data_IF_101191877906
#
_entry.id   IF_101191877906
#
_cell.length_a   1.000
_cell.length_b   1.000
_cell.length_c   1.000
_cell.angle_alpha   90.00
_cell.angle_beta   90.00
_cell.angle_gamma   90.00
#
_symmetry.space_group_name_H-M   'P 1'
#
loop_
_entity.id
_entity.type
_entity.pdbx_description
1 polymer ?
#
# COMPACT_ATOMS: atom_id res chain seq x y z
N UNK A 1 -44.29 -3.12 55.25
CA UNK A 1 -43.80 -2.75 54.15
C UNK A 1 -42.56 -2.75 54.48
N UNK A 2 -41.85 -3.77 54.22
CA UNK A 2 -40.22 -4.44 54.34
C UNK A 2 -39.35 -4.60 52.86
N UNK A 3 -38.26 -3.97 53.45
CA UNK A 3 -37.01 -3.34 53.68
C UNK A 3 -35.85 -3.44 52.64
N UNK A 4 -35.12 -3.04 53.15
CA UNK A 4 -33.57 -3.13 52.55
C UNK A 4 -32.79 -4.20 52.48
N UNK A 5 -31.91 -4.50 51.39
CA UNK A 5 -31.20 -5.76 51.46
C UNK A 5 -30.47 -5.96 50.05
N UNK A 6 -28.89 -5.31 50.75
CA UNK A 6 -27.87 -5.96 50.23
C UNK A 6 -27.48 -7.92 50.17
N UNK A 7 -26.90 -8.47 49.23
CA UNK A 7 -26.67 -9.75 49.61
C UNK A 7 -25.07 -9.66 49.11
N UNK A 8 -24.30 -9.90 49.77
CA UNK A 8 -23.45 -10.59 48.96
C UNK A 8 -23.13 -11.97 48.56
N UNK A 9 -23.25 -12.91 47.74
CA UNK A 9 -23.06 -13.99 47.19
C UNK A 9 -22.01 -14.94 46.87
N UNK A 10 -20.90 -15.34 47.53
CA UNK A 10 -19.80 -16.07 47.52
C UNK A 10 -20.37 -17.46 47.59
N UNK A 11 -20.55 -18.32 46.45
CA UNK A 11 -20.60 -20.00 46.45
C UNK A 11 -21.56 -20.60 45.78
N UNK A 12 -21.21 -21.02 44.71
CA UNK A 12 -22.25 -21.84 44.46
C UNK A 12 -21.60 -22.65 42.77
N UNK A 13 -20.92 -23.58 42.98
CA UNK A 13 -20.33 -24.64 41.61
C UNK A 13 -20.85 -24.59 40.86
N UNK A 14 -20.32 -24.28 39.84
CA UNK A 14 -20.43 -24.12 38.20
C UNK A 14 -20.62 -26.53 37.76
N UNK A 15 -20.98 -26.70 38.32
CA UNK A 15 -21.44 -28.39 37.28
C UNK A 15 -21.65 -28.18 35.91
N UNK A 16 -20.54 -28.29 34.99
CA UNK A 16 -20.10 -28.21 33.95
C UNK A 16 -20.53 -30.22 33.60
N UNK A 17 -21.93 -29.69 32.33
CA UNK A 17 -22.76 -30.68 31.98
C UNK A 17 -21.45 -31.16 30.83
N UNK A 18 -21.10 -32.75 30.91
CA UNK A 18 -20.30 -33.05 29.88
C UNK A 18 -21.15 -33.66 28.72
N UNK A 19 -20.75 -32.40 27.44
CA UNK A 19 -20.88 -33.51 26.46
C UNK A 19 -21.58 -32.08 25.29
N UNK A 20 -21.35 -30.78 25.46
CA UNK A 20 -21.40 -29.68 24.46
C UNK A 20 -20.61 -28.89 24.34
N UNK A 21 -20.12 -29.33 23.41
CA UNK A 21 -18.96 -28.60 22.05
C UNK A 21 -19.43 -26.98 22.25
N UNK A 22 -18.14 -26.03 22.79
CA UNK A 22 -18.65 -24.83 23.11
C UNK A 22 -19.02 -24.48 21.44
N UNK A 23 -20.64 -24.20 21.41
CA UNK A 23 -21.07 -23.28 19.88
C UNK A 23 -19.97 -22.48 19.57
N UNK A 24 -19.18 -22.52 18.75
CA UNK A 24 -18.44 -21.78 18.36
C UNK A 24 -19.15 -20.40 17.42
N UNK A 25 -18.94 -19.26 18.25
CA UNK A 25 -19.79 -18.24 18.32
C UNK A 25 -19.68 -17.95 16.84
N UNK A 26 -20.75 -17.61 15.98
CA UNK A 26 -20.48 -17.34 13.89
C UNK A 26 -19.62 -16.23 13.69
N UNK A 27 -18.26 -16.69 13.23
CA UNK A 27 -17.66 -15.93 12.77
C UNK A 27 -17.91 -14.59 12.54
N UNK A 28 -17.36 -13.71 13.01
CA UNK A 28 -17.97 -12.21 12.23
C UNK A 28 -17.86 -12.18 11.18
N UNK A 29 -18.98 -11.27 10.17
CA UNK A 29 -18.87 -11.40 8.68
C UNK A 29 -17.09 -10.38 8.29
N UNK A 30 -16.71 -11.35 7.57
CA UNK A 30 -15.31 -10.87 7.11
C UNK A 30 -15.50 -9.36 6.88
N UNK A 31 -14.14 -8.38 7.38
CA UNK A 31 -14.57 -6.85 7.28
C UNK A 31 -14.22 -6.84 6.02
N UNK A 32 -16.08 -5.90 5.42
CA UNK A 32 -15.49 -4.90 4.11
C UNK A 32 -14.34 -4.15 4.16
N UNK A 33 -13.22 -4.45 3.62
CA UNK A 33 -11.58 -3.72 3.90
C UNK A 33 -11.81 -2.66 2.61
N UNK A 34 -12.37 -2.96 1.62
CA UNK A 34 -12.21 -1.84 0.66
C UNK A 34 -13.78 -1.18 0.60
N UNK A 35 -14.83 -1.57 1.15
CA UNK A 35 -15.88 -0.51 1.42
C UNK A 35 -16.16 0.14 0.14
N UNK A 36 -16.14 1.90 0.21
CA UNK A 36 -17.08 2.35 -1.30
C UNK A 36 -16.44 2.50 -2.63
N UNK A 37 -15.09 1.47 -2.28
CA UNK A 37 -14.05 1.67 -3.31
C UNK A 37 -14.31 0.24 -4.40
N UNK A 38 -15.13 -0.74 -3.74
CA UNK A 38 -15.46 -2.40 -4.15
C UNK A 38 -15.59 -2.10 -5.88
N UNK A 39 -17.38 -1.21 -5.68
CA UNK A 39 -17.67 -0.64 -7.21
C UNK A 39 -16.89 -0.18 -7.81
N UNK A 40 -15.88 1.00 -7.88
CA UNK A 40 -14.73 1.49 -8.40
C UNK A 40 -13.84 0.59 -9.15
N UNK A 41 -13.53 -0.41 -8.47
CA UNK A 41 -12.80 -1.64 -9.17
C UNK A 41 -13.62 -2.32 -10.25
N UNK A 42 -14.99 -2.75 -9.91
CA UNK A 42 -15.80 -3.33 -10.79
C UNK A 42 -16.21 -2.65 -12.29
N UNK A 43 -16.62 -1.22 -11.95
CA UNK A 43 -16.24 0.08 -12.83
C UNK A 43 -15.32 0.09 -13.99
N UNK A 44 -14.05 -0.17 -13.24
CA UNK A 44 -12.59 0.02 -13.57
C UNK A 44 -12.46 -0.41 -15.30
N UNK A 45 -12.97 -1.29 -15.73
CA UNK A 45 -12.94 -2.60 -16.74
C UNK A 45 -11.42 -3.13 -16.46
N UNK A 46 -10.92 -3.47 -15.33
CA UNK A 46 -9.95 -3.87 -14.59
C UNK A 46 -9.53 -5.18 -13.74
N UNK A 47 -11.41 -5.28 -13.41
CA UNK A 47 -11.72 -6.38 -12.36
C UNK A 47 -11.59 -7.38 -13.75
N UNK A 48 -10.55 -8.33 -13.26
CA UNK A 48 -10.54 -9.83 -13.70
C UNK A 48 -11.03 -11.02 -12.54
N UNK A 49 -11.58 -10.65 -11.90
CA UNK A 49 -12.27 -12.17 -10.91
C UNK A 49 -13.08 -12.83 -11.55
N UNK A 50 -13.65 -12.57 -12.88
CA UNK A 50 -14.27 -13.38 -13.69
C UNK A 50 -13.40 -14.57 -14.85
N UNK A 51 -12.13 -13.74 -14.26
CA UNK A 51 -11.07 -15.11 -15.58
C UNK A 51 -10.43 -16.50 -14.32
N UNK A 52 -10.76 -16.54 -13.28
CA UNK A 52 -10.47 -17.66 -12.61
C UNK A 52 -10.90 -19.12 -13.66
N UNK A 53 -10.21 -19.86 -13.54
CA UNK A 53 -9.86 -21.50 -13.95
C UNK A 53 -11.59 -21.97 -14.12
N UNK A 54 -12.33 -21.51 -13.08
CA UNK A 54 -13.77 -22.22 -12.93
C UNK A 54 -14.49 -22.02 -14.21
N UNK A 55 -14.84 -20.48 -14.83
CA UNK A 55 -15.68 -19.63 -15.38
C UNK A 55 -14.43 -19.33 -16.88
N UNK A 56 -13.50 -19.56 -17.15
CA UNK A 56 -12.96 -19.31 -18.56
C UNK A 56 -13.92 -19.29 -19.36
N UNK A 57 -15.04 -20.27 -19.70
CA UNK A 57 -16.02 -20.55 -20.46
C UNK A 57 -17.23 -19.39 -20.72
N UNK A 58 -16.92 -18.00 -19.89
CA UNK A 58 -18.31 -17.31 -19.93
C UNK A 58 -17.51 -16.13 -20.92
N UNK A 59 -18.69 -15.83 -21.47
CA UNK A 59 -18.17 -14.72 -22.74
C UNK A 59 -18.40 -13.57 -22.15
N UNK A 60 -18.44 -13.27 -20.51
CA UNK A 60 -18.27 -11.83 -19.67
C UNK A 60 -16.90 -12.02 -19.29
N UNK A 61 -15.92 -13.26 -18.81
CA UNK A 61 -15.03 -13.29 -18.72
C UNK A 61 -14.06 -12.97 -19.79
N UNK A 62 -14.21 -13.45 -20.86
CA UNK A 62 -13.26 -13.08 -21.95
C UNK A 62 -13.49 -11.54 -22.46
N UNK A 63 -14.77 -11.24 -22.53
CA UNK A 63 -15.10 -9.66 -22.50
C UNK A 63 -13.60 -8.95 -21.81
N UNK A 64 -14.52 -9.07 -20.46
CA UNK A 64 -13.59 -8.43 -19.61
C UNK A 64 -11.69 -8.44 -19.58
N UNK A 65 -11.40 -9.60 -20.11
CA UNK A 65 -10.05 -9.80 -20.57
C UNK A 65 -9.25 -9.13 -21.49
N UNK A 66 -10.27 -8.98 -22.78
CA UNK A 66 -9.83 -8.33 -23.95
C UNK A 66 -9.84 -6.79 -23.55
N UNK A 67 -10.94 -6.01 -22.55
CA UNK A 67 -10.96 -4.94 -22.05
C UNK A 67 -9.50 -4.54 -21.17
N UNK A 68 -8.98 -5.53 -20.30
CA UNK A 68 -7.89 -5.12 -19.80
C UNK A 68 -6.81 -5.29 -20.73
N UNK A 69 -7.02 -6.22 -21.86
CA UNK A 69 -5.68 -6.38 -22.73
C UNK A 69 -5.50 -5.04 -23.17
N UNK A 70 -6.73 -4.60 -24.03
CA UNK A 70 -7.12 -3.20 -24.73
C UNK A 70 -6.51 -1.91 -23.68
N UNK A 71 -6.62 -1.84 -22.82
CA UNK A 71 -6.41 -0.88 -21.50
C UNK A 71 -4.75 -1.02 -21.53
N UNK A 72 -4.12 -1.97 -21.14
CA UNK A 72 -2.81 -2.25 -21.06
C UNK A 72 -2.32 -2.03 -22.56
N UNK A 73 -2.24 -2.16 -23.86
CA UNK A 73 -1.90 -2.09 -24.67
C UNK A 73 -1.95 -0.61 -24.80
N UNK A 74 -2.74 0.00 -24.74
CA UNK A 74 -2.96 1.90 -24.91
C UNK A 74 -1.78 2.32 -24.04
N UNK A 75 -1.82 1.61 -22.88
CA UNK A 75 -0.88 2.32 -22.06
C UNK A 75 1.00 2.29 -21.75
N UNK A 76 1.02 1.13 -22.96
CA UNK A 76 2.18 0.76 -23.24
C UNK A 76 2.63 1.77 -24.22
N UNK A 77 1.71 1.93 -25.51
CA UNK A 77 1.75 2.58 -26.76
C UNK A 77 1.93 4.32 -26.16
N UNK A 78 1.36 4.37 -25.13
CA UNK A 78 1.93 5.98 -24.34
C UNK A 78 3.21 5.92 -23.52
N UNK A 79 3.91 4.77 -22.98
CA UNK A 79 4.96 4.97 -22.24
C UNK A 79 5.83 4.93 -23.84
N UNK A 80 5.71 4.21 -24.93
CA UNK A 80 6.91 4.10 -25.97
C UNK A 80 6.72 5.76 -26.24
N UNK A 81 5.28 5.92 -26.70
CA UNK A 81 5.13 7.66 -27.32
C UNK A 81 5.94 8.71 -26.38
N UNK A 82 5.98 8.48 -25.19
CA UNK A 82 6.90 9.55 -24.36
C UNK A 82 8.29 9.20 -24.45
N UNK A 83 8.95 8.09 -23.92
CA UNK A 83 10.24 7.58 -24.68
C UNK A 83 11.08 7.52 -25.73
N UNK A 84 10.08 7.53 -26.92
CA UNK A 84 10.19 8.54 -28.07
C UNK A 84 11.09 9.47 -28.43
N UNK A 85 10.98 10.27 -27.75
CA UNK A 85 11.16 12.08 -28.00
C UNK A 85 12.56 11.67 -27.61
N UNK A 86 12.68 12.74 -28.57
CA UNK A 86 14.56 12.50 -28.92
C UNK A 86 14.93 14.24 -28.52
N UNK A 87 15.44 14.37 -26.72
CA UNK A 87 16.07 15.72 -26.61
C UNK A 87 17.40 15.78 -26.17
N UNK A 88 17.92 16.63 -26.49
CA UNK A 88 19.38 16.93 -25.18
C UNK A 88 19.15 16.33 -23.97
N UNK A 89 19.97 15.30 -23.59
CA UNK A 89 20.03 15.06 -21.79
C UNK A 89 19.88 16.90 -21.27
N UNK A 90 20.06 16.38 -19.93
CA UNK A 90 19.37 18.20 -18.97
C UNK A 90 18.89 19.16 -20.50
N UNK A 91 17.97 19.02 -21.14
CA UNK A 91 16.99 20.27 -21.71
C UNK A 91 15.53 19.67 -21.01
N UNK A 92 15.01 20.64 -21.01
CA UNK A 92 13.18 21.14 -20.54
C UNK A 92 12.90 19.86 -21.55
N UNK A 93 12.89 19.54 -22.37
CA UNK A 93 12.25 18.21 -23.44
C UNK A 93 12.54 16.76 -23.12
N UNK A 94 13.63 16.68 -22.75
CA UNK A 94 14.41 15.77 -22.10
C UNK A 94 13.77 14.97 -20.68
N UNK A 95 13.53 15.85 -19.99
CA UNK A 95 13.28 15.85 -18.32
C UNK A 95 12.08 15.98 -18.54
N UNK A 96 11.38 16.77 -19.31
CA UNK A 96 9.73 16.47 -19.28
C UNK A 96 9.34 15.05 -19.72
N UNK A 97 9.90 14.57 -20.73
CA UNK A 97 9.49 13.29 -21.43
C UNK A 97 9.76 12.18 -20.18
N UNK A 98 10.82 11.82 -19.41
CA UNK A 98 11.15 11.25 -18.58
C UNK A 98 10.13 11.33 -17.48
N UNK A 99 9.90 12.65 -17.22
CA UNK A 99 8.77 12.57 -16.13
C UNK A 99 7.79 11.74 -16.49
N UNK A 100 6.92 12.26 -17.15
CA UNK A 100 5.85 11.90 -17.80
C UNK A 100 5.88 10.27 -18.19
N UNK A 101 7.11 9.72 -18.72
CA UNK A 101 7.69 8.03 -19.16
C UNK A 101 7.33 7.45 -17.86
N UNK A 102 7.74 8.00 -16.64
CA UNK A 102 8.02 7.08 -15.29
C UNK A 102 6.55 7.30 -14.78
N UNK A 103 5.72 8.32 -15.08
CA UNK A 103 4.70 8.66 -14.51
C UNK A 103 3.71 7.37 -15.20
N UNK A 104 3.79 7.13 -16.51
CA UNK A 104 2.84 6.67 -17.35
C UNK A 104 3.58 5.06 -16.77
N UNK A 105 4.25 4.48 -16.53
CA UNK A 105 4.89 3.21 -16.26
C UNK A 105 4.86 2.92 -15.02
N UNK A 106 4.37 3.95 -13.68
CA UNK A 106 4.09 3.91 -12.63
C UNK A 106 2.19 3.38 -12.78
N UNK A 107 1.64 4.25 -13.70
CA UNK A 107 0.30 3.92 -14.02
C UNK A 107 0.20 2.41 -14.52
N UNK A 108 1.16 1.94 -15.35
CA UNK A 108 0.63 1.01 -16.07
C UNK A 108 1.40 -0.19 -15.14
N UNK A 109 2.10 -0.46 -14.23
CA UNK A 109 2.33 -1.48 -13.12
C UNK A 109 1.18 -1.26 -12.51
N UNK A 110 0.65 -0.21 -11.80
CA UNK A 110 -0.35 -0.29 -11.01
C UNK A 110 -1.54 -1.09 -11.74
N UNK A 111 -1.69 -0.98 -12.99
CA UNK A 111 -3.20 -1.12 -13.93
C UNK A 111 -2.59 -2.96 -13.61
N UNK A 112 -1.15 -3.36 -14.00
CA UNK A 112 -1.13 -4.61 -13.92
C UNK A 112 -1.66 -5.29 -12.33
N UNK A 113 -1.04 -4.87 -11.38
CA UNK A 113 -1.18 -4.82 -10.03
C UNK A 113 -2.83 -5.43 -9.84
N UNK A 114 -3.52 -4.21 -9.94
CA UNK A 114 -5.34 -4.19 -10.07
C UNK A 114 -5.35 -5.95 -10.45
N UNK A 115 -4.86 -6.02 -12.06
CA UNK A 115 -5.44 -7.18 -12.70
C UNK A 115 -4.94 -8.40 -11.91
N UNK A 116 -3.93 -8.52 -11.06
CA UNK A 116 -2.84 -9.42 -10.78
C UNK A 116 -4.17 -10.15 -9.63
N UNK A 117 -4.29 -8.84 -8.94
CA UNK A 117 -5.11 -8.57 -7.46
C UNK A 117 -6.38 -9.13 -7.73
N UNK A 118 -7.58 -8.70 -8.08
CA UNK A 118 -8.65 -8.99 -8.03
C UNK A 118 -8.63 -10.45 -9.22
N UNK A 119 -8.00 -10.75 -9.83
CA UNK A 119 -7.61 -12.29 -10.86
C UNK A 119 -7.42 -13.45 -9.91
N UNK A 120 -6.74 -13.03 -8.72
CA UNK A 120 -6.14 -13.89 -7.92
C UNK A 120 -7.13 -13.50 -6.05
N UNK A 121 -8.45 -12.79 -6.50
CA UNK A 121 -8.93 -12.58 -5.22
C UNK A 121 -8.10 -12.13 -4.01
N UNK A 122 -7.28 -11.62 -4.29
CA UNK A 122 -6.46 -11.82 -3.02
C UNK A 122 -7.24 -10.43 -1.70
N UNK A 123 -7.72 -9.78 -2.13
CA UNK A 123 -8.28 -9.17 -0.74
C UNK A 123 -9.28 -9.93 -0.16
N UNK A 124 -10.01 -10.47 -0.93
CA UNK A 124 -10.99 -11.38 -0.14
C UNK A 124 -10.24 -12.86 0.87
N UNK A 125 -9.40 -13.30 0.05
CA UNK A 125 -8.68 -14.39 0.72
C UNK A 125 -7.87 -13.52 2.09
N UNK A 126 -7.06 -11.97 1.83
CA UNK A 126 -7.05 -11.44 2.92
C UNK A 126 -8.03 -11.30 3.99
N UNK A 127 -8.60 -10.79 3.98
CA UNK A 127 -10.58 -10.63 4.45
C UNK A 127 -11.09 -11.91 5.50
N UNK A 128 -10.63 -12.98 5.06
CA UNK A 128 -11.32 -14.38 5.65
C UNK A 128 -9.69 -14.72 6.43
N UNK A 129 -8.61 -14.25 5.95
CA UNK A 129 -7.62 -14.76 6.77
C UNK A 129 -7.16 -13.77 8.35
N UNK A 130 -8.18 -12.20 7.77
CA UNK A 130 -7.79 -11.54 9.02
C UNK A 130 -9.52 -11.77 9.68
N UNK A 131 -10.41 -12.24 9.41
CA UNK A 131 -11.66 -12.61 10.01
C UNK A 131 -11.15 -13.68 11.17
N UNK A 132 -10.39 -14.63 10.79
CA UNK A 132 -9.84 -16.18 11.47
C UNK A 132 -9.04 -15.49 12.48
N UNK A 133 -7.71 -14.35 11.80
CA UNK A 133 -7.19 -13.88 12.96
C UNK A 133 -8.13 -13.51 14.55
N UNK A 134 -8.97 -12.45 14.02
CA UNK A 134 -9.91 -11.20 15.15
C UNK A 134 -10.57 -12.54 15.45
N UNK A 135 -10.92 -13.58 15.58
CA UNK A 135 -11.90 -14.93 16.66
C UNK A 135 -10.60 -15.36 17.38
N UNK A 136 -9.36 -14.83 17.22
CA UNK A 136 -8.45 -15.02 18.31
C UNK A 136 -7.92 -14.02 19.33
N UNK A 137 -8.77 -13.53 19.13
CA UNK A 137 -8.23 -11.81 20.32
C UNK A 137 -8.94 -11.92 21.32
N UNK A 138 -8.20 -11.75 22.24
CA UNK A 138 -8.77 -11.65 24.02
C UNK A 138 -9.41 -10.50 24.06
N UNK A 139 -9.64 -8.99 23.75
CA UNK A 139 -10.16 -8.43 23.42
C UNK A 139 -11.13 -7.75 22.20
N UNK A 140 -12.22 -7.82 22.29
CA UNK A 140 -12.99 -7.18 20.85
C UNK A 140 -13.11 -5.68 21.08
N UNK A 141 -12.79 -4.85 20.27
CA UNK A 141 -13.08 -3.29 20.44
C UNK A 141 -13.12 -2.72 18.82
N UNK A 142 -14.74 -2.39 18.76
CA UNK A 142 -15.07 -2.13 17.56
C UNK A 142 -14.51 -0.93 16.92
N UNK A 143 -14.12 -0.13 17.78
CA UNK A 143 -12.78 1.43 17.12
C UNK A 143 -11.90 0.60 16.48
N UNK A 144 -11.42 -0.48 16.23
CA UNK A 144 -9.69 -1.11 15.66
C UNK A 144 -10.97 -1.67 14.60
N UNK A 145 -12.08 -2.02 14.58
CA UNK A 145 -12.33 -3.24 13.10
C UNK A 145 -13.57 -1.63 11.96
N UNK A 146 -13.21 -0.69 13.03
CA UNK A 146 -13.69 0.90 12.45
C UNK A 146 -13.01 1.38 10.80
N UNK A 147 -13.29 1.20 9.48
CA UNK A 147 -12.11 1.62 8.87
C UNK A 147 -12.96 2.74 8.12
N UNK A 148 -14.00 3.90 8.59
CA UNK A 148 -14.67 4.72 7.75
C UNK A 148 -13.68 5.70 7.96
N UNK A 149 -13.25 6.31 8.94
CA UNK A 149 -12.41 7.18 8.52
C UNK A 149 -11.02 6.78 7.87
N UNK A 150 -10.88 6.01 7.59
CA UNK A 150 -9.44 5.61 7.25
C UNK A 150 -10.10 6.04 5.08
N UNK A 151 -11.54 4.78 4.92
CA UNK A 151 -12.49 5.31 3.41
C UNK A 151 -11.90 6.88 3.12
N UNK A 152 -12.64 7.78 4.42
CA UNK A 152 -12.41 9.24 4.21
C UNK A 152 -11.21 9.95 3.78
N UNK A 153 -9.57 9.29 3.91
CA UNK A 153 -8.31 9.76 3.96
C UNK A 153 -8.34 9.23 2.88
N UNK A 154 -8.55 7.86 2.49
CA UNK A 154 -8.03 7.73 1.17
C UNK A 154 -8.79 8.48 -0.31
N UNK A 155 -9.89 9.10 -0.03
CA UNK A 155 -10.69 9.73 -0.83
C UNK A 155 -9.86 10.60 -0.91
N UNK A 156 -9.82 11.71 -0.19
CA UNK A 156 -8.94 12.78 0.02
C UNK A 156 -7.28 12.68 -0.65
N UNK A 157 -7.17 11.61 -0.43
CA UNK A 157 -5.29 11.06 -1.24
C UNK A 157 -5.76 10.81 -2.57
N UNK A 158 -6.44 10.64 -3.16
CA UNK A 158 -6.86 10.36 -4.51
C UNK A 158 -6.83 11.48 -5.65
N UNK A 159 -8.00 12.64 -4.87
CA UNK A 159 -8.57 13.96 -5.27
C UNK A 159 -7.21 14.66 -6.29
N UNK A 160 -6.31 14.61 -5.50
CA UNK A 160 -4.82 15.72 -5.53
C UNK A 160 -4.04 15.03 -7.05
N UNK A 161 -4.52 13.83 -7.36
CA UNK A 161 -4.09 12.70 -8.14
C UNK A 161 -4.31 13.18 -9.26
N UNK A 162 -5.90 12.97 -9.09
CA UNK A 162 -6.74 13.23 -10.52
C UNK A 162 -6.27 14.92 -10.80
N UNK A 163 -6.49 15.78 -9.96
CA UNK A 163 -6.63 17.17 -10.36
C UNK A 163 -5.63 17.43 -11.21
N UNK A 164 -4.33 16.73 -10.39
CA UNK A 164 -3.10 17.21 -11.25
C UNK A 164 -2.78 16.79 -12.76
N UNK A 165 -3.03 15.24 -12.78
CA UNK A 165 -2.74 14.53 -14.08
C UNK A 165 -3.96 14.91 -15.00
N UNK A 166 -5.63 15.28 -14.99
CA UNK A 166 -5.69 15.35 -15.53
C UNK A 166 -6.17 16.87 -16.15
N UNK A 167 -5.34 17.79 -14.98
CA UNK A 167 -5.18 19.24 -15.46
C UNK A 167 -4.57 19.24 -15.94
N UNK A 168 -3.41 18.87 -16.19
CA UNK A 168 -2.05 18.71 -17.13
C UNK A 168 -2.27 18.14 -18.40
N UNK A 169 -3.27 16.95 -18.21
CA UNK A 169 -3.78 16.65 -20.29
C UNK A 169 -4.96 17.48 -20.46
N UNK A 170 -5.70 18.08 -20.16
CA UNK A 170 -6.47 19.02 -20.60
C UNK A 170 -5.89 20.00 -20.96
N UNK A 171 -4.85 20.76 -19.79
CA UNK A 171 -4.19 22.07 -20.75
C UNK A 171 -3.54 21.60 -21.61
N UNK A 172 -2.55 20.83 -21.77
CA UNK A 172 -1.69 20.22 -23.05
C UNK A 172 -2.64 19.84 -24.48
N UNK A 173 -3.93 18.96 -24.19
CA UNK A 173 -4.34 19.35 -25.53
C UNK A 173 -5.22 20.64 -25.58
N UNK A 174 -5.64 21.61 -25.29
CA UNK A 174 -6.34 22.16 -25.50
C UNK A 174 -5.48 23.36 -25.50
N UNK A 175 -4.37 23.30 -25.56
CA UNK A 175 -2.95 24.50 -26.19
C UNK A 175 -2.13 23.57 -27.26
N UNK A 176 -2.69 22.04 -27.50
CA UNK A 176 -2.04 22.01 -28.55
C UNK A 176 -0.13 21.86 -28.17
N UNK A 177 -0.36 21.84 -26.89
CA UNK A 177 1.46 21.84 -25.95
C UNK A 177 1.67 20.97 -25.50
N UNK A 178 2.31 19.96 -26.08
CA UNK A 178 2.99 18.26 -25.45
C UNK A 178 3.85 18.50 -24.64
N UNK A 179 5.29 19.30 -25.13
CA UNK A 179 5.91 19.74 -24.65
C UNK A 179 6.59 21.05 -24.74
N UNK A 180 7.13 21.85 -23.47
CA UNK A 180 7.70 23.16 -23.52
C UNK A 180 8.56 23.26 -24.15
N UNK A 181 8.70 22.55 -25.24
CA UNK A 181 9.48 23.05 -26.39
C UNK A 181 8.88 22.49 -27.56
N UNK A 182 8.22 23.73 -28.68
CA UNK A 182 7.61 22.79 -29.51
C UNK A 182 8.47 22.88 -31.11
N UNK A 183 9.75 22.03 -30.87
CA UNK A 183 10.49 22.20 -31.56
C UNK A 183 10.18 19.71 -32.29
N UNK A 184 9.06 19.40 -31.83
CA UNK A 184 8.48 18.21 -32.44
C UNK A 184 7.49 18.14 -33.05
N UNK A 185 7.02 18.84 -34.32
CA UNK A 185 5.69 18.55 -35.02
C UNK A 185 5.23 17.22 -35.34
N UNK A 186 6.00 16.08 -34.93
CA UNK A 186 5.27 14.67 -34.75
C UNK A 186 4.31 14.30 -34.30
N UNK A 187 4.24 14.92 -33.06
CA UNK A 187 3.42 14.65 -31.94
C UNK A 187 2.02 15.29 -31.88
N UNK A 188 2.13 16.92 -32.04
CA UNK A 188 0.94 17.70 -32.38
C UNK A 188 -0.40 17.10 -32.89
N UNK A 189 0.36 16.57 -34.27
CA UNK A 189 -0.75 15.94 -35.12
C UNK A 189 -1.25 14.48 -34.47
N UNK A 190 -1.06 13.50 -33.85
CA UNK A 190 -1.19 12.31 -33.47
C UNK A 190 -2.53 12.34 -32.96
N UNK A 191 -3.29 11.01 -33.26
CA UNK A 191 -4.69 11.02 -32.91
C UNK A 191 -4.64 10.68 -31.61
N UNK A 192 -3.44 10.42 -31.29
CA UNK A 192 -3.06 9.92 -29.83
C UNK A 192 -3.33 11.30 -28.90
N UNK A 193 -2.38 12.08 -29.12
CA UNK A 193 -2.82 13.25 -28.00
C UNK A 193 -4.02 13.92 -28.05
N UNK A 194 -5.60 13.56 -28.91
CA UNK A 194 -6.36 14.27 -28.93
C UNK A 194 -7.29 13.09 -27.53
N UNK A 195 -6.51 11.76 -27.81
CA UNK A 195 -7.36 10.56 -26.46
C UNK A 195 -6.42 10.60 -25.26
N UNK A 196 -5.81 11.84 -24.99
CA UNK A 196 -4.69 11.84 -23.80
C UNK A 196 -5.16 12.05 -22.66
N UNK A 197 -5.86 12.53 -22.14
CA UNK A 197 -6.76 12.87 -21.57
C UNK A 197 -7.67 11.58 -20.93
N UNK A 198 -7.91 11.10 -21.89
CA UNK A 198 -8.89 9.74 -21.30
C UNK A 198 -8.07 8.88 -21.26
N UNK A 199 -6.85 8.41 -22.34
CA UNK A 199 -5.59 7.53 -21.51
C UNK A 199 -5.29 7.72 -19.75
N UNK A 200 -5.03 9.35 -19.66
CA UNK A 200 -5.08 9.45 -18.25
C UNK A 200 -5.57 9.10 -17.51
N UNK A 201 -7.10 9.59 -17.55
CA UNK A 201 -8.02 9.28 -16.92
C UNK A 201 -8.32 7.68 -16.09
N UNK A 202 -7.82 6.69 -16.99
CA UNK A 202 -7.75 5.34 -17.05
C UNK A 202 -5.99 4.85 -16.28
N UNK A 203 -5.68 5.91 -16.66
CA UNK A 203 -3.96 5.59 -15.45
C UNK A 203 -4.49 6.16 -14.31
N UNK A 204 -4.85 7.04 -14.10
CA UNK A 204 -5.58 7.30 -13.07
C UNK A 204 -6.48 6.68 -11.93
N UNK A 205 -7.17 5.95 -12.59
CA UNK A 205 -7.80 5.35 -11.76
C UNK A 205 -7.57 4.36 -11.98
N UNK A 206 -6.20 3.42 -12.37
CA UNK A 206 -5.36 2.23 -12.29
C UNK A 206 -4.96 2.33 -10.82
N UNK A 207 -3.88 3.67 -10.88
CA UNK A 207 -3.00 4.19 -9.91
C UNK A 207 -3.83 4.15 -8.49
N UNK A 208 -4.84 5.09 -8.93
CA UNK A 208 -5.81 5.59 -7.39
C UNK A 208 -6.31 3.91 -6.67
N UNK A 209 -6.80 3.52 -7.32
CA UNK A 209 -7.51 1.66 -6.99
C UNK A 209 -5.96 0.75 -7.03
N UNK A 210 -5.04 1.19 -7.32
CA UNK A 210 -4.01 -0.19 -6.53
C UNK A 210 -3.58 0.78 -5.26
N UNK A 211 -3.55 1.81 -4.94
CA UNK A 211 -2.90 2.61 -4.53
C UNK A 211 -3.88 2.63 -2.70
N UNK A 212 -5.32 2.59 -3.00
CA UNK A 212 -6.26 1.98 -1.99
C UNK A 212 -6.05 0.91 -1.91
N UNK A 213 -6.01 -0.48 -2.90
CA UNK A 213 -6.16 -1.62 -1.94
C UNK A 213 -4.23 -1.98 -1.17
N UNK A 214 -3.31 -1.09 -1.73
CA UNK A 214 -1.59 -1.36 -1.05
C UNK A 214 -1.99 -0.84 0.00
N UNK A 215 -2.55 0.43 0.17
CA UNK A 215 -2.23 0.92 1.46
C UNK A 215 -3.25 0.70 2.73
N UNK A 216 -4.61 0.24 2.06
CA UNK A 216 -5.88 -0.58 2.70
C UNK A 216 -5.24 -1.53 3.99
N UNK A 217 -4.96 -2.51 2.70
CA UNK A 217 -3.92 -3.97 3.83
C UNK A 217 -3.20 -4.20 4.49
N UNK A 218 -1.85 -3.25 3.78
CA UNK A 218 -1.14 -2.66 4.96
C UNK A 218 -1.49 -2.43 6.17
N UNK A 219 -2.29 -1.51 6.12
CA UNK A 219 -3.16 -0.48 7.29
C UNK A 219 -3.90 -1.43 8.19
N UNK A 220 -4.27 -2.21 7.40
CA UNK A 220 -5.35 -3.17 8.06
C UNK A 220 -4.31 -4.76 9.11
N UNK A 221 -3.42 -4.42 8.65
CA UNK A 221 -2.12 -5.78 8.94
C UNK A 221 -1.85 -5.43 10.21
N UNK A 222 -1.12 -3.46 10.08
CA UNK A 222 -0.59 -2.85 10.83
C UNK A 222 -1.50 -2.88 12.58
N UNK A 223 -2.44 -2.71 12.37
CA UNK A 223 -3.85 -2.29 12.96
C UNK A 223 -3.81 -3.39 14.05
N UNK A 224 -4.09 -5.04 12.99
CA UNK A 224 -3.97 -6.56 13.77
C UNK A 224 -2.47 -6.74 14.79
N UNK A 225 -1.25 -6.54 14.25
CA UNK A 225 -0.19 -6.42 14.85
C UNK A 225 0.05 -5.60 16.09
N UNK A 226 -0.56 -4.34 15.80
CA UNK A 226 -0.19 -3.25 17.05
C UNK A 226 -1.09 -3.46 17.92
N UNK A 227 -2.47 -4.03 17.87
CA UNK A 227 -3.63 -4.87 18.64
C UNK A 227 -3.04 -6.07 19.25
N UNK A 228 -2.43 -6.87 19.01
CA UNK A 228 -1.80 -7.91 19.38
C UNK A 228 -0.55 -7.71 20.02
N UNK A 229 0.65 -6.78 20.09
CA UNK A 229 1.79 -5.89 20.48
C UNK A 229 1.11 -5.39 21.89
N UNK A 230 -0.54 -4.97 21.43
CA UNK A 230 -1.11 -3.89 22.95
C UNK A 230 -1.49 -5.10 24.11
N UNK A 231 -2.28 -6.06 23.05
CA UNK A 231 -2.63 -6.91 24.31
C UNK A 231 -1.52 -7.95 24.80
N UNK A 232 -0.39 -8.37 24.30
CA UNK A 232 0.58 -9.12 24.61
C UNK A 232 1.27 -8.08 25.95
N UNK A 233 2.00 -6.64 25.75
CA UNK A 233 2.12 -5.75 26.54
C UNK A 233 1.66 -6.14 28.19
N UNK A 234 -0.01 -5.65 27.85
CA UNK A 234 -1.01 -5.93 29.06
C UNK A 234 -0.54 -7.25 29.80
N UNK A 235 -1.15 -8.34 29.07
CA UNK A 235 -0.84 -9.81 29.57
C UNK A 235 1.05 -9.83 29.91
N UNK A 236 1.72 -9.38 29.56
CA UNK A 236 3.38 -9.54 30.03
C UNK A 236 2.71 -8.50 31.53
N UNK A 237 2.56 -7.01 31.68
CA UNK A 237 1.87 -6.55 32.61
C UNK A 237 1.59 -7.05 34.00
N UNK A 238 0.46 -8.30 33.28
CA UNK A 238 -0.31 -8.90 34.13
C UNK A 238 0.12 -10.18 34.64
N UNK A 239 1.70 -10.35 34.49
CA UNK A 239 2.23 -12.03 34.80
C UNK A 239 1.14 -13.12 34.01
N UNK A 240 0.26 -12.89 33.16
CA UNK A 240 -0.48 -14.20 32.52
C UNK A 240 0.19 -14.76 31.73
N UNK A 241 1.22 -14.40 31.12
CA UNK A 241 2.27 -14.83 30.30
C UNK A 241 2.71 -16.45 30.75
N UNK A 242 2.65 -16.23 32.48
CA UNK A 242 3.06 -17.68 32.90
C UNK A 242 2.33 -18.58 32.93
N UNK A 243 1.11 -18.42 32.34
CA UNK A 243 0.74 -19.83 31.89
C UNK A 243 0.99 -20.50 30.45
N UNK A 244 1.10 -21.83 30.78
CA UNK A 244 1.40 -22.39 29.34
C UNK A 244 0.57 -22.60 28.65
N UNK A 245 -0.85 -22.36 28.51
CA UNK A 245 -2.21 -22.21 27.98
C UNK A 245 -2.05 -20.94 27.16
N UNK A 246 -2.25 -19.81 27.93
CA UNK A 246 -1.64 -18.79 27.66
C UNK A 246 -0.78 -17.75 26.47
N UNK A 247 0.30 -18.83 26.71
CA UNK A 247 1.65 -18.16 26.35
C UNK A 247 1.84 -19.27 24.62
N UNK A 248 1.19 -20.36 24.82
CA UNK A 248 0.55 -20.93 23.33
C UNK A 248 -0.05 -20.54 22.76
N UNK A 249 -1.31 -19.97 23.07
CA UNK A 249 -2.11 -19.35 22.42
C UNK A 249 -1.87 -17.74 21.48
N UNK A 250 -0.78 -17.11 21.99
CA UNK A 250 -0.42 -15.87 21.77
C UNK A 250 1.09 -16.50 20.88
N UNK A 251 1.48 -17.36 20.75
CA UNK A 251 2.64 -17.97 20.22
C UNK A 251 1.50 -18.75 18.83
N UNK A 252 0.61 -18.99 18.83
CA UNK A 252 -0.14 -19.47 17.23
C UNK A 252 -0.37 -18.58 16.79
N UNK A 253 -1.25 -17.29 17.41
CA UNK A 253 -2.02 -16.16 16.67
C UNK A 253 -0.44 -15.68 16.11
N UNK A 254 0.39 -15.54 16.24
CA UNK A 254 1.97 -14.84 16.08
C UNK A 254 2.15 -15.06 14.86
N UNK A 255 2.43 -16.76 15.03
CA UNK A 255 2.71 -17.51 14.01
C UNK A 255 1.54 -17.31 12.23
N UNK A 256 0.83 -17.34 12.90
CA UNK A 256 -0.54 -16.97 12.01
C UNK A 256 -0.41 -15.28 11.49
N UNK A 257 -0.28 -14.20 12.16
CA UNK A 257 0.03 -13.24 11.95
C UNK A 257 1.31 -13.56 11.24
N UNK A 258 2.42 -13.74 10.92
CA UNK A 258 3.72 -13.81 10.40
C UNK A 258 3.37 -14.47 9.05
N UNK A 259 2.78 -15.44 8.73
CA UNK A 259 2.18 -15.88 7.87
C UNK A 259 1.28 -14.95 7.04
N UNK A 260 0.32 -14.44 7.56
CA UNK A 260 -0.40 -13.62 6.91
C UNK A 260 -0.20 -12.15 6.45
N UNK A 261 1.89 -11.59 7.01
CA UNK A 261 2.34 -10.59 6.56
C UNK A 261 3.18 -11.39 5.69
N UNK A 262 3.68 -12.52 5.35
CA UNK A 262 4.18 -13.24 4.55
C UNK A 262 3.65 -13.23 3.13
N UNK A 263 2.20 -13.53 3.34
CA UNK A 263 0.76 -13.69 2.22
C UNK A 263 0.86 -12.26 1.45
N UNK A 264 0.65 -11.13 2.49
CA UNK A 264 0.72 -10.14 1.59
C UNK A 264 1.66 -9.17 1.35
N UNK A 265 2.96 -9.74 1.76
CA UNK A 265 4.52 -9.49 1.24
C UNK A 265 5.07 -9.89 0.14
N UNK A 266 4.42 -11.27 -0.35
CA UNK A 266 4.04 -11.72 -1.98
C UNK A 266 3.64 -11.33 -3.09
N UNK A 267 2.80 -10.82 -2.65
CA UNK A 267 1.56 -10.70 -3.57
C UNK A 267 1.69 -8.53 -3.67
N UNK A 268 2.23 -8.33 -2.75
CA UNK A 268 2.60 -6.80 -2.95
C UNK A 268 3.60 -6.23 -2.94
N UNK A 269 4.59 -7.23 -2.95
CA UNK A 269 6.32 -6.62 -2.54
C UNK A 269 7.24 -5.87 -3.72
N UNK A 270 6.13 -6.23 -5.56
CA UNK A 270 6.50 -6.23 -6.37
C UNK A 270 6.04 -4.59 -6.87
N UNK A 271 4.98 -4.53 -6.38
CA UNK A 271 4.34 -3.12 -6.39
C UNK A 271 5.11 -1.98 -5.20
N UNK A 272 5.09 -2.46 -4.02
CA UNK A 272 6.05 -1.57 -3.27
C UNK A 272 7.06 -1.46 -3.47
N UNK A 273 7.97 -2.22 -4.47
CA UNK A 273 9.11 -1.81 -5.16
C UNK A 273 9.46 -0.76 -5.85
N UNK A 274 8.55 -0.95 -7.08
CA UNK A 274 8.71 -0.14 -8.20
C UNK A 274 8.23 0.71 -8.43
N UNK A 275 6.80 1.06 -7.65
CA UNK A 275 5.86 2.38 -7.88
C UNK A 275 6.77 3.55 -6.80
N UNK A 276 7.24 3.67 -6.06
CA UNK A 276 8.07 4.27 -5.73
C UNK A 276 9.43 4.64 -6.22
N UNK A 277 9.87 3.75 -6.89
CA UNK A 277 11.34 4.06 -7.53
C UNK A 277 10.99 4.73 -9.12
N UNK A 278 9.81 4.51 -9.47
CA UNK A 278 9.29 5.47 -10.76
C UNK A 278 8.66 6.93 -10.19
N UNK A 279 7.81 6.80 -9.36
CA UNK A 279 7.09 8.50 -8.52
C UNK A 279 8.53 8.98 -8.25
N UNK A 280 9.50 8.70 -7.79
CA UNK A 280 10.88 9.09 -7.20
C UNK A 280 11.31 9.93 -8.05
N UNK A 281 11.77 8.82 -9.28
CA UNK A 281 12.63 9.47 -10.83
C UNK A 281 11.38 10.35 -11.60
N UNK A 282 10.19 10.18 -11.39
CA UNK A 282 9.71 11.80 -12.24
C UNK A 282 9.38 12.77 -11.39
N UNK A 283 9.99 12.57 -9.90
CA UNK A 283 9.66 13.73 -8.88
C UNK A 283 10.93 14.71 -8.96
N UNK A 284 12.17 13.83 -9.67
CA UNK A 284 13.27 14.32 -9.74
C UNK A 284 13.49 15.43 -10.95
N UNK A 285 12.58 14.65 -11.93
CA UNK A 285 12.74 15.82 -13.00
C UNK A 285 11.96 16.68 -13.45
N UNK A 286 10.56 16.45 -12.50
CA UNK A 286 9.48 17.58 -12.52
C UNK A 286 10.33 18.97 -11.33
N UNK A 287 10.73 18.54 -10.35
CA UNK A 287 11.69 19.15 -9.53
C UNK A 287 12.58 20.03 -10.00
N UNK A 288 13.77 19.32 -10.84
CA UNK A 288 14.58 19.67 -12.20
C UNK A 288 13.87 20.82 -13.10
N UNK A 289 12.76 20.60 -14.01
CA UNK A 289 12.32 21.43 -14.63
C UNK A 289 11.64 23.22 -13.88
N UNK A 290 11.27 22.59 -13.05
CA UNK A 290 10.58 23.71 -11.90
C UNK A 290 11.70 24.92 -11.28
N UNK A 291 13.29 24.17 -10.89
CA UNK A 291 13.84 24.63 -10.30
C UNK A 291 15.08 25.59 -11.38
N UNK A 292 14.89 24.71 -12.80
CA UNK A 292 15.86 25.43 -13.30
C UNK A 292 15.26 25.90 -14.93
N UNK A 293 14.30 25.73 -15.09
CA UNK A 293 13.90 26.35 -16.02
C UNK A 293 12.64 27.65 -15.90
N UNK A 294 12.50 27.88 -14.72
CA UNK A 294 11.38 29.25 -14.41
C UNK A 294 11.16 30.12 -14.98
N UNK A 295 11.92 30.75 -15.66
CA UNK A 295 11.76 31.45 -17.07
C UNK A 295 10.88 31.10 -17.79
N UNK A 296 11.51 30.06 -18.34
CA UNK A 296 10.59 29.47 -19.88
C UNK A 296 9.45 29.10 -19.62
N UNK A 297 9.00 28.81 -18.20
CA UNK A 297 7.51 27.99 -18.07
C UNK A 297 6.52 29.20 -18.39
N UNK A 298 4.98 28.74 -18.82
CA UNK A 298 4.11 29.82 -18.23
C UNK A 298 3.41 29.65 -16.85
N UNK A 299 2.91 30.46 -16.55
CA UNK A 299 2.49 30.40 -14.97
C UNK A 299 1.49 29.20 -14.73
N UNK A 300 0.66 28.83 -16.20
CA UNK A 300 0.43 27.76 -14.96
C UNK A 300 0.64 26.47 -15.31
N UNK A 301 1.54 26.11 -16.14
CA UNK A 301 2.25 24.83 -16.32
C UNK A 301 3.00 24.70 -14.75
N UNK A 302 3.73 25.99 -14.37
CA UNK A 302 4.90 25.93 -13.27
C UNK A 302 3.85 25.92 -12.08
N UNK A 303 2.34 25.92 -11.94
CA UNK A 303 1.41 25.41 -10.96
C UNK A 303 1.39 23.70 -11.06
N UNK A 304 0.79 23.45 -12.49
CA UNK A 304 0.42 22.43 -12.57
C UNK A 304 1.70 21.35 -12.22
N UNK A 305 2.75 22.26 -12.83
CA UNK A 305 4.65 21.18 -12.44
C UNK A 305 4.55 20.89 -10.53
N UNK A 306 4.54 22.26 -9.92
CA UNK A 306 4.25 21.55 -8.72
C UNK A 306 3.16 21.03 -7.96
N UNK A 307 2.36 20.81 -8.94
CA UNK A 307 1.37 19.55 -8.43
C UNK A 307 1.82 18.34 -8.91
N UNK A 308 2.46 18.23 -9.52
CA UNK A 308 3.22 16.67 -9.97
C UNK A 308 3.99 16.23 -8.80
N UNK A 309 4.80 17.34 -8.33
CA UNK A 309 6.04 17.14 -7.06
C UNK A 309 5.38 16.88 -5.92
N UNK A 310 4.26 17.21 -5.81
CA UNK A 310 3.32 16.51 -4.36
C UNK A 310 2.87 15.50 -4.70
N UNK A 311 2.35 15.28 -5.94
CA UNK A 311 1.47 13.86 -6.36
C UNK A 311 2.57 13.13 -6.24
N UNK A 312 3.91 12.89 -7.00
CA UNK A 312 5.02 12.05 -6.90
C UNK A 312 5.33 11.87 -5.94
N UNK A 313 5.27 12.75 -4.92
CA UNK A 313 5.92 12.62 -3.11
C UNK A 313 4.74 11.71 -2.57
N UNK A 314 3.49 12.43 -2.65
CA UNK A 314 2.85 11.32 -2.13
C UNK A 314 2.53 10.17 -2.59
N UNK A 315 2.40 9.58 -3.42
CA UNK A 315 2.62 8.15 -4.16
C UNK A 315 3.79 7.74 -3.37
N UNK A 316 4.36 7.53 -3.30
CA UNK A 316 5.95 7.18 -2.85
C UNK A 316 5.73 7.13 -1.14
N UNK A 317 5.19 8.26 -0.65
CA UNK A 317 4.85 8.13 0.75
C UNK A 317 3.96 7.06 1.37
N UNK A 318 2.56 6.99 0.41
CA UNK A 318 1.95 6.26 0.45
C UNK A 318 2.46 4.19 -0.04
N UNK A 319 3.44 4.45 -0.84
CA UNK A 319 4.13 3.06 -0.83
C UNK A 319 4.82 2.79 -0.09
N UNK A 320 5.82 3.58 0.50
CA UNK A 320 6.72 2.72 1.58
C UNK A 320 6.09 3.21 3.16
N UNK A 321 5.38 4.23 3.38
CA UNK A 321 5.30 4.44 4.72
C UNK A 321 4.54 3.19 5.34
N UNK A 322 3.09 2.93 5.32
CA UNK A 322 2.54 1.46 5.48
C UNK A 322 3.50 0.37 5.82
N UNK A 323 4.25 0.10 4.62
CA UNK A 323 5.47 -1.24 5.16
C UNK A 323 6.62 -0.98 5.81
N UNK A 324 7.06 0.00 6.03
CA UNK A 324 7.74 0.45 7.35
C UNK A 324 7.09 0.40 8.58
N UNK A 325 5.76 0.93 8.69
CA UNK A 325 5.20 0.72 9.83
C UNK A 325 4.89 -0.98 10.48
N UNK A 326 4.21 -1.76 9.31
CA UNK A 326 4.69 -3.40 9.34
C UNK A 326 5.67 -3.80 9.68
N UNK A 327 6.82 -3.56 9.76
CA UNK A 327 7.92 -4.15 10.07
C UNK A 327 8.30 -3.60 11.31
N UNK A 328 8.24 -2.12 11.39
CA UNK A 328 8.45 -1.71 13.08
C UNK A 328 7.80 -2.55 13.57
N UNK A 329 6.75 -2.78 13.78
CA UNK A 329 5.53 -3.19 14.70
C UNK A 329 6.07 -4.85 15.18
N UNK A 330 6.48 -5.80 14.18
CA UNK A 330 7.28 -7.12 14.11
C UNK A 330 8.11 -6.71 15.08
N UNK A 331 9.36 -6.17 14.51
CA UNK A 331 10.34 -5.75 15.94
C UNK A 331 9.85 -5.47 17.14
N UNK A 332 8.73 -4.53 17.27
CA UNK A 332 8.55 -4.58 18.80
C UNK A 332 7.81 -5.27 19.06
N UNK A 333 7.32 -6.26 18.88
CA UNK A 333 7.08 -7.81 19.34
C UNK A 333 7.78 -8.63 19.68
N UNK A 334 9.38 -8.63 18.69
CA UNK A 334 10.29 -9.01 19.28
C UNK A 334 10.78 -8.24 20.79
N UNK A 335 10.84 -6.99 20.87
CA UNK A 335 11.46 -6.08 21.62
C UNK A 335 10.60 -6.06 23.06
N UNK A 336 9.27 -6.74 22.71
CA UNK A 336 8.30 -7.15 24.17
C UNK A 336 8.55 -8.02 24.71
N UNK A 337 8.69 -9.08 23.94
CA UNK A 337 9.46 -10.50 24.40
C UNK A 337 10.72 -10.44 25.06
N UNK A 338 11.51 -9.33 24.65
CA UNK A 338 13.24 -9.93 25.14
C UNK A 338 12.98 -8.98 26.29
N UNK A 339 11.98 -7.94 26.77
CA UNK A 339 12.06 -7.34 28.14
C UNK A 339 11.53 -7.91 29.08
N UNK A 340 10.57 -9.15 29.07
CA UNK A 340 9.73 -10.28 30.08
C UNK A 340 10.56 -10.93 31.02
N UNK A 341 11.22 -10.50 31.91
CA UNK A 341 12.29 -11.41 32.83
C UNK A 341 11.49 -12.46 33.82
N UNK A 342 10.30 -12.22 33.31
CA UNK A 342 9.72 -13.37 33.87
C UNK A 342 9.31 -14.55 33.32
N UNK A 343 9.42 -14.54 31.92
CA UNK A 343 9.07 -15.82 30.71
C UNK A 343 10.76 -16.16 30.59
N UNK A 344 12.20 -15.59 31.00
CA UNK A 344 13.56 -15.73 30.79
C UNK A 344 14.08 -16.14 32.33
N UNK A 345 13.65 -16.36 33.11
CA UNK A 345 13.91 -17.43 34.57
C UNK A 345 12.84 -18.00 34.84
N UNK A 346 11.82 -18.20 33.59
CA UNK A 346 10.75 -19.24 34.06
C UNK A 346 11.68 -21.06 33.78
N UNK A 347 11.63 -21.37 35.36
CA UNK A 347 12.18 -22.64 35.25
C UNK A 347 11.51 -24.28 34.53
N UNK A 348 10.23 -23.65 33.78
CA UNK A 348 9.12 -24.74 32.71
C UNK A 348 10.25 -24.79 31.49
N UNK A 349 10.38 -26.04 30.87
CA UNK A 349 11.21 -26.31 29.84
C UNK A 349 10.14 -25.98 28.82
N UNK A 350 9.17 -26.36 28.84
CA UNK A 350 8.08 -25.67 28.12
C UNK A 350 7.51 -24.75 27.85
N UNK A 351 7.79 -23.73 28.73
CA UNK A 351 7.03 -22.25 28.56
C UNK A 351 8.94 -21.90 27.64
N UNK A 352 9.95 -22.25 28.62
CA UNK A 352 11.13 -21.47 27.86
C UNK A 352 11.38 -21.84 25.95
N UNK A 353 11.05 -23.21 26.07
CA UNK A 353 10.98 -23.49 24.04
C UNK A 353 9.82 -22.65 23.64
N UNK A 354 8.52 -22.93 24.22
CA UNK A 354 7.64 -21.96 23.69
C UNK A 354 8.21 -20.35 23.19
N UNK A 355 8.59 -19.90 24.19
CA UNK A 355 9.11 -18.42 24.51
C UNK A 355 10.41 -18.35 23.27
N UNK A 356 11.52 -19.15 23.85
CA UNK A 356 12.64 -19.34 22.67
C UNK A 356 11.94 -19.22 20.77
N UNK A 357 11.11 -20.23 20.65
CA UNK A 357 10.44 -20.89 19.18
C UNK A 357 9.64 -19.41 18.75
N UNK A 358 9.04 -18.93 19.60
CA UNK A 358 8.47 -17.14 19.69
C UNK A 358 9.37 -16.00 19.12
N UNK A 359 10.20 -16.13 19.49
CA UNK A 359 11.53 -14.87 19.79
C UNK A 359 12.40 -15.28 18.70
N UNK A 360 12.75 -16.84 18.73
CA UNK A 360 13.62 -17.41 17.12
C UNK A 360 12.74 -16.40 15.86
N UNK A 361 11.35 -16.71 15.55
CA UNK A 361 10.24 -16.63 14.85
C UNK A 361 10.24 -14.79 14.62
N UNK A 362 10.12 -13.91 15.56
CA UNK A 362 10.33 -12.95 15.45
C UNK A 362 11.44 -12.12 15.04
N UNK A 363 12.83 -12.82 15.62
CA UNK A 363 14.02 -12.08 14.83
C UNK A 363 14.66 -12.62 13.73
N UNK A 364 14.16 -13.65 13.00
CA UNK A 364 14.75 -14.68 12.01
C UNK A 364 13.91 -14.71 11.02
N UNK A 365 12.25 -14.36 11.09
CA UNK A 365 11.20 -14.23 10.29
C UNK A 365 12.14 -13.67 9.17
N UNK A 366 12.30 -13.83 8.11
CA UNK A 366 12.18 -13.30 6.50
C UNK A 366 11.32 -12.26 6.46
N UNK A 367 10.56 -11.82 7.19
CA UNK A 367 8.98 -11.27 6.79
C UNK A 367 9.30 -9.63 6.26
N UNK A 368 10.39 -8.97 6.39
CA UNK A 368 11.10 -7.67 5.80
C UNK A 368 10.96 -7.82 4.10
N UNK A 369 9.78 -6.94 4.16
CA UNK A 369 10.58 -6.66 2.78
C UNK A 369 11.44 -5.70 2.08
N UNK A 370 12.10 -6.20 1.34
CA UNK A 370 13.24 -5.63 0.73
C UNK A 370 12.78 -4.17 -0.53
N UNK A 371 12.96 -2.88 -0.39
CA UNK A 371 12.53 -1.67 -1.70
C UNK A 371 13.87 -2.49 -2.91
N UNK A 372 13.85 -3.11 -4.21
CA UNK A 372 14.52 -3.47 -5.08
C UNK A 372 15.10 -4.62 -4.42
N UNK A 373 14.66 -5.57 -3.84
CA UNK A 373 15.00 -6.42 -3.51
C UNK A 373 16.47 -6.54 -3.14
N UNK A 374 16.75 -5.55 -2.61
CA UNK A 374 18.13 -4.82 -2.16
C UNK A 374 18.37 -4.19 -1.13
N UNK A 375 17.46 -3.16 -0.39
CA UNK A 375 17.41 -2.25 0.68
C UNK A 375 16.17 -2.60 1.87
N UNK A 376 16.44 -3.11 2.94
CA UNK A 376 15.38 -3.63 4.06
C UNK A 376 14.58 -2.28 4.08
N UNK A 377 13.01 -2.29 4.06
CA UNK A 377 12.25 -1.23 4.46
C UNK A 377 12.55 -0.99 5.43
N UNK A 378 13.05 -0.42 6.16
CA UNK A 378 13.24 0.17 7.83
C UNK A 378 12.83 1.62 7.68
N UNK A 379 12.99 2.01 8.89
CA UNK A 379 12.13 3.15 9.33
C UNK A 379 14.08 4.63 8.90
N UNK A 380 14.64 3.40 8.67
CA UNK A 380 16.36 4.46 8.39
C UNK A 380 16.47 4.55 6.93
N UNK A 381 16.00 3.48 6.65
CA UNK A 381 15.66 3.13 4.74
C UNK A 381 14.67 4.50 4.21
N UNK A 382 13.74 4.34 4.91
CA UNK A 382 12.48 5.60 4.12
C UNK A 382 13.16 6.59 4.43
N UNK A 383 13.68 7.34 5.70
CA UNK A 383 14.64 8.39 5.72
C UNK A 383 15.45 8.83 5.30
N UNK A 384 16.53 8.01 4.88
CA UNK A 384 17.18 7.87 3.65
C UNK A 384 16.82 8.49 1.95
N UNK A 385 15.72 7.60 1.68
CA UNK A 385 15.46 7.45 0.63
C UNK A 385 14.59 9.34 0.68
N UNK A 386 14.01 9.48 1.69
CA UNK A 386 13.02 10.79 1.46
C UNK A 386 14.39 12.25 1.59
N UNK A 387 15.26 11.94 2.07
CA UNK A 387 16.32 12.48 1.96
C UNK A 387 17.38 12.87 0.77
N UNK A 388 17.52 11.99 0.74
CA UNK A 388 18.47 12.04 -1.10
C UNK A 388 17.70 12.38 -1.75
N UNK A 389 16.54 11.70 -2.11
CA UNK A 389 16.04 12.21 -3.53
C UNK A 389 15.83 13.50 -4.01
N UNK A 390 15.10 14.84 -2.79
CA UNK A 390 15.12 15.46 -2.97
C UNK A 390 16.90 16.41 -3.38
N UNK A 391 17.83 15.78 -2.65
CA UNK A 391 19.12 16.37 -2.73
C UNK A 391 19.37 16.14 -4.53
N UNK A 392 19.41 14.88 -5.07
CA UNK A 392 19.28 15.01 -6.50
C UNK A 392 19.16 15.92 -7.37
N UNK A 393 17.54 16.05 -7.66
CA UNK A 393 17.13 16.73 -7.89
C UNK A 393 17.74 18.32 -7.68
N UNK A 394 18.37 18.84 -6.63
CA UNK A 394 19.06 19.77 -6.04
C UNK A 394 20.14 19.85 -6.92
N UNK A 395 20.84 18.93 -6.82
CA UNK A 395 22.28 18.67 -7.78
C UNK A 395 22.33 18.85 -8.89
N UNK A 396 20.83 17.94 -9.41
CA UNK A 396 20.71 18.57 -11.04
C UNK A 396 20.48 20.06 -11.27
N UNK A 397 20.00 20.70 -10.62
CA UNK A 397 19.49 22.37 -10.55
C UNK A 397 20.75 23.17 -10.51
N UNK A 398 22.05 23.05 -9.35
CA UNK A 398 23.00 23.55 -9.23
C UNK A 398 24.32 23.37 -10.54
N UNK A 399 24.31 22.25 -11.05
CA UNK A 399 24.95 21.51 -12.24
C UNK A 399 24.18 22.13 -13.72
N UNK A 400 22.85 22.50 -13.64
CA UNK A 400 22.26 23.20 -14.69
C UNK A 400 22.56 24.79 -14.57
N UNK A 401 22.75 25.53 -13.46
CA UNK A 401 22.90 26.86 -13.30
C UNK A 401 24.38 27.08 -13.48
N UNK A 402 25.26 26.24 -12.98
CA UNK A 402 26.85 26.09 -13.18
C UNK A 402 26.97 25.94 -15.13
N UNK A 403 26.30 25.42 -15.67
CA UNK A 403 26.44 25.17 -17.05
C UNK A 403 25.37 26.13 -17.95
N UNK A 404 25.42 26.78 -18.32
CA UNK A 404 24.29 27.58 -18.47
C UNK A 404 24.09 27.80 -19.91
N UNK A 405 24.76 26.85 -20.62
CA UNK A 405 24.60 27.08 -22.43
C UNK A 405 24.12 25.07 -22.67
N UNK A 406 23.68 24.25 -21.95
CA UNK A 406 23.41 23.13 -21.57
C UNK A 406 22.18 23.31 -21.80
#
# INVERSE_FOLDING_TARGET
MVEAGTTLGLGGGLYVKPGVEPTQLPSPPAPKLLGPFEPLIRFSGLDCHKLRKESIRSVKGVVSAVVALIILVIMVIEIFTYMGIQDKPFSVGWAESTAYAFMALQAFISAIAVICWTRENFVSQFEDTLSRLRTMRLSTSQSIDDYTNFHRKAAVMIVPIFAVVLSTSFYSSVTNRYQLNDNSTFYSESILHQFAPFIDFVGCLASSMAIIVYVTVNTALNREIKHFNKELTNSARFQQLTLPQVLNNYSKRHSDLIQLTRFVNQHLSKYGAIVPLFSLTAFINVSYIVGSFKASLDPVMYVLLNGWTIVCMGITIAGLSPLVKVQNNIQETAEILMHDDVLQTCGDDQMHHTYRVTLDRCLHSNSKMAFLNAFPVDSNCFNRIMFFVPNISAAMILYRLSHPYL
#
